data_IF_907728538746
#
_entry.id   IF_907728538746
#
_cell.length_a   1.000
_cell.length_b   1.000
_cell.length_c   1.000
_cell.angle_alpha   90.00
_cell.angle_beta   90.00
_cell.angle_gamma   90.00
#
_symmetry.space_group_name_H-M   'P 1'
#
loop_
_entity.id
_entity.type
_entity.pdbx_description
1 polymer ?
#
# COMPACT_ATOMS: atom_id res chain seq x y z
N UNK A 1 8.27 -13.50 21.81
CA UNK A 1 7.25 -13.10 20.25
C UNK A 1 6.68 -14.04 19.53
N UNK A 2 6.02 -14.06 20.16
CA UNK A 2 4.46 -15.11 19.11
C UNK A 2 3.96 -14.58 17.76
N UNK A 3 4.52 -15.81 16.99
CA UNK A 3 4.40 -15.62 15.85
C UNK A 3 2.97 -15.87 15.03
N UNK A 4 2.27 -15.38 15.05
CA UNK A 4 0.68 -15.47 14.31
C UNK A 4 0.63 -15.67 12.58
N UNK A 5 0.27 -16.94 12.09
CA UNK A 5 -0.09 -16.53 10.96
C UNK A 5 -1.54 -16.20 10.60
N UNK A 6 -1.61 -15.32 9.46
CA UNK A 6 -2.95 -14.92 9.35
C UNK A 6 -3.81 -15.95 9.35
N UNK A 7 -4.14 -17.02 8.82
CA UNK A 7 -4.35 -18.45 8.20
C UNK A 7 -4.65 -19.11 9.69
N UNK A 8 -3.93 -19.67 10.07
CA UNK A 8 -3.65 -20.74 11.11
C UNK A 8 -3.83 -20.18 12.21
N UNK A 9 -3.39 -18.57 12.33
CA UNK A 9 -3.67 -17.79 13.82
C UNK A 9 -4.70 -17.42 14.03
N UNK A 10 -4.66 -16.24 13.08
CA UNK A 10 -6.02 -15.21 13.35
C UNK A 10 -7.33 -15.36 13.01
N UNK A 11 -7.00 -16.17 11.91
CA UNK A 11 -8.47 -16.43 11.53
C UNK A 11 -8.85 -18.27 12.41
N UNK A 12 -7.81 -18.99 12.69
CA UNK A 12 -8.28 -19.82 13.61
C UNK A 12 -8.95 -19.17 15.35
N UNK A 13 -8.20 -18.54 15.56
CA UNK A 13 -8.59 -17.88 16.52
C UNK A 13 -10.34 -17.09 16.63
N UNK A 14 -10.44 -16.49 15.54
CA UNK A 14 -11.93 -15.67 14.67
C UNK A 14 -13.03 -17.04 14.95
N UNK A 15 -12.51 -17.85 14.28
CA UNK A 15 -13.45 -19.03 13.43
C UNK A 15 -13.40 -20.02 15.17
N UNK A 16 -12.69 -20.03 16.26
CA UNK A 16 -12.56 -21.23 17.20
C UNK A 16 -11.64 -21.18 18.37
N UNK A 17 -11.75 -20.33 19.77
CA UNK A 17 -10.79 -19.93 20.28
C UNK A 17 -10.15 -20.98 21.54
N UNK A 18 -11.69 -21.99 21.34
CA UNK A 18 -11.23 -23.39 21.92
C UNK A 18 -9.62 -24.04 21.29
N UNK A 19 -9.61 -23.91 19.42
CA UNK A 19 -9.06 -24.98 18.83
C UNK A 19 -7.60 -24.21 18.85
N UNK A 20 -7.89 -22.88 18.78
CA UNK A 20 -6.29 -22.11 18.51
C UNK A 20 -5.77 -22.34 20.10
N UNK A 21 -6.55 -22.48 21.09
CA UNK A 21 -5.58 -22.83 22.10
C UNK A 21 -5.15 -24.09 21.98
N UNK A 22 -5.90 -25.25 22.00
CA UNK A 22 -5.48 -26.78 21.66
C UNK A 22 -4.47 -26.02 20.75
N UNK A 23 -4.42 -25.96 19.48
CA UNK A 23 -2.97 -25.77 18.50
C UNK A 23 -1.89 -25.08 19.20
N UNK A 24 -2.27 -24.27 20.16
CA UNK A 24 -0.64 -23.46 20.80
C UNK A 24 -0.05 -24.11 21.49
N UNK A 25 -1.16 -24.81 22.72
CA UNK A 25 -0.86 -24.88 24.39
C UNK A 25 -0.52 -26.18 24.15
N UNK A 26 -1.30 -26.93 23.55
CA UNK A 26 -1.50 -28.24 23.29
C UNK A 26 -1.21 -29.21 22.01
N UNK A 27 -0.44 -28.18 21.11
CA UNK A 27 0.16 -28.98 19.78
C UNK A 27 -0.97 -29.84 19.05
N UNK A 28 -2.32 -29.49 19.45
CA UNK A 28 -3.60 -30.51 18.48
C UNK A 28 -3.88 -29.87 17.61
N UNK A 29 -3.59 -30.07 16.57
CA UNK A 29 -3.76 -29.08 14.90
C UNK A 29 -5.77 -29.93 14.66
N UNK A 30 -5.58 -28.75 13.91
CA UNK A 30 -7.40 -29.20 13.32
C UNK A 30 -6.74 -29.97 11.83
N UNK A 31 -7.60 -31.15 11.64
CA UNK A 31 -7.29 -31.64 10.43
C UNK A 31 -6.88 -30.31 8.95
N UNK A 32 -6.18 -30.64 8.24
CA UNK A 32 -6.02 -30.10 7.36
C UNK A 32 -7.09 -30.31 5.90
N UNK A 33 -7.69 -28.84 5.72
CA UNK A 33 -8.37 -29.42 4.41
C UNK A 33 -7.89 -29.51 3.29
N UNK A 34 -8.30 -29.32 1.80
CA UNK A 34 -7.66 -29.48 0.52
C UNK A 34 -7.37 -28.56 0.39
N UNK A 35 -6.38 -27.91 0.03
CA UNK A 35 -5.33 -26.37 -0.50
C UNK A 35 -5.13 -26.58 -1.67
N UNK A 36 -5.71 -25.44 -2.35
CA UNK A 36 -5.85 -25.40 -3.87
C UNK A 36 -4.83 -24.69 -4.10
N UNK A 37 -3.61 -26.03 -5.55
CA UNK A 37 -2.13 -25.84 -5.42
C UNK A 37 -2.48 -24.92 -6.43
N UNK A 38 -3.62 -25.08 -7.57
CA UNK A 38 -3.29 -23.96 -8.63
C UNK A 38 -2.86 -22.96 -8.80
N UNK A 39 -3.65 -22.08 -7.99
CA UNK A 39 -3.09 -20.73 -8.00
C UNK A 39 -2.01 -20.23 -7.57
N UNK A 40 -1.02 -21.12 -6.68
CA UNK A 40 0.67 -20.57 -6.37
C UNK A 40 1.19 -21.21 -7.41
N UNK A 41 0.61 -22.39 -8.47
CA UNK A 41 1.05 -22.72 -9.74
C UNK A 41 1.46 -21.68 -10.89
N UNK A 42 -0.06 -21.19 -10.96
CA UNK A 42 0.30 -20.02 -11.90
C UNK A 42 1.32 -18.78 -11.52
N UNK A 43 1.09 -18.37 -9.86
CA UNK A 43 1.58 -17.38 -9.57
C UNK A 43 3.17 -17.61 -9.98
N UNK A 44 3.80 -18.79 -9.94
CA UNK A 44 5.07 -19.14 -9.61
C UNK A 44 5.43 -18.86 -11.42
N UNK A 45 4.91 -19.36 -12.09
CA UNK A 45 4.67 -19.18 -13.44
C UNK A 45 4.92 -17.51 -14.34
N UNK A 46 4.17 -17.19 -13.89
CA UNK A 46 3.80 -15.63 -13.44
C UNK A 46 5.10 -14.86 -13.60
N UNK A 47 5.80 -14.96 -12.28
CA UNK A 47 6.61 -14.43 -11.99
C UNK A 47 8.02 -15.06 -12.21
N UNK A 48 8.03 -16.39 -12.66
CA UNK A 48 9.25 -16.29 -13.46
C UNK A 48 9.10 -15.63 -15.05
N UNK A 49 7.78 -15.74 -15.72
CA UNK A 49 8.21 -14.83 -17.12
C UNK A 49 8.38 -13.38 -16.64
N UNK A 50 7.75 -13.05 -15.87
CA UNK A 50 7.92 -11.17 -16.08
C UNK A 50 9.38 -11.29 -14.87
N UNK A 51 10.05 -12.11 -14.29
CA UNK A 51 11.68 -12.16 -14.02
C UNK A 51 12.58 -11.86 -15.02
N UNK A 52 12.25 -12.46 -16.16
CA UNK A 52 12.76 -12.37 -17.78
C UNK A 52 12.89 -11.04 -18.35
N UNK A 53 12.28 -10.23 -18.40
CA UNK A 53 11.96 -9.33 -18.60
C UNK A 53 12.50 -7.96 -18.00
N UNK A 54 13.23 -7.90 -16.73
CA UNK A 54 13.65 -7.02 -15.81
C UNK A 54 14.21 -5.81 -16.82
N UNK A 55 14.39 -4.05 -17.10
CA UNK A 55 14.76 -3.91 -17.72
C UNK A 55 13.63 -3.24 -18.57
N UNK A 56 12.72 -4.09 -18.52
CA UNK A 56 12.06 -3.40 -20.17
C UNK A 56 10.41 -4.08 -19.66
N UNK A 57 9.14 -4.15 -20.27
CA UNK A 57 8.11 -4.26 -20.36
C UNK A 57 8.37 -5.63 -21.33
N UNK A 58 7.43 -6.85 -20.61
CA UNK A 58 6.85 -7.52 -21.15
C UNK A 58 6.61 -7.28 -22.82
N UNK A 59 6.35 -8.01 -23.93
CA UNK A 59 5.37 -7.54 -24.88
C UNK A 59 3.69 -7.45 -25.08
N UNK A 60 3.21 -8.19 -23.48
CA UNK A 60 1.80 -8.58 -23.23
C UNK A 60 1.45 -7.08 -23.19
N UNK A 61 2.38 -6.07 -22.09
CA UNK A 61 1.83 -4.98 -21.88
C UNK A 61 2.14 -4.14 -22.08
N UNK A 62 3.67 -4.38 -22.86
CA UNK A 62 4.55 -2.78 -23.16
C UNK A 62 3.34 -2.07 -24.19
N UNK A 63 2.96 -0.99 -24.06
CA UNK A 63 2.59 0.11 -24.96
C UNK A 63 1.34 0.29 -24.45
N UNK A 64 0.85 -0.56 -23.44
CA UNK A 64 -0.27 -0.93 -22.98
C UNK A 64 -0.69 -0.30 -21.48
N UNK A 65 0.06 -0.04 -20.88
CA UNK A 65 0.42 0.44 -19.89
C UNK A 65 1.46 1.08 -19.33
N UNK A 66 1.26 2.71 -18.85
CA UNK A 66 2.71 3.05 -18.33
C UNK A 66 3.15 2.78 -17.76
N UNK A 67 4.61 2.37 -16.86
CA UNK A 67 5.60 2.40 -15.93
C UNK A 67 6.59 1.07 -16.46
N UNK A 68 7.08 0.97 -15.29
CA UNK A 68 8.34 0.27 -16.04
C UNK A 68 8.12 -0.91 -14.76
N UNK A 69 8.77 -2.23 -14.68
CA UNK A 69 8.91 -3.09 -13.47
C UNK A 69 9.52 -2.98 -12.62
N UNK A 70 9.45 -3.18 -11.03
CA UNK A 70 9.93 -2.34 -10.03
C UNK A 70 11.17 -2.88 -10.23
N UNK A 71 12.42 -1.80 -9.93
CA UNK A 71 13.72 -1.96 -10.03
C UNK A 71 14.28 -2.77 -8.61
N UNK A 72 13.96 -2.16 -7.79
CA UNK A 72 14.60 -2.93 -6.39
C UNK A 72 14.11 -4.57 -6.42
N UNK A 73 14.95 -5.32 -6.64
CA UNK A 73 14.96 -6.75 -6.55
C UNK A 73 15.30 -7.27 -5.02
N UNK A 74 16.12 -6.87 -4.54
CA UNK A 74 16.09 -7.09 -2.81
C UNK A 74 14.76 -6.61 -2.21
N UNK A 75 14.27 -5.66 -2.29
CA UNK A 75 12.89 -5.47 -2.00
C UNK A 75 12.14 -5.75 -2.59
N UNK A 76 11.78 -6.22 -3.49
CA UNK A 76 10.92 -7.95 -4.13
C UNK A 76 11.02 -8.78 -3.72
N UNK A 77 12.41 -9.54 -3.43
CA UNK A 77 12.50 -10.89 -2.38
C UNK A 77 12.65 -11.00 -1.50
N UNK A 78 12.42 -9.87 -0.36
CA UNK A 78 11.78 -9.62 0.55
C UNK A 78 10.53 -9.63 0.71
N UNK A 79 9.62 -9.08 -0.43
CA UNK A 79 8.10 -9.39 -0.38
C UNK A 79 7.81 -10.33 -0.51
N UNK A 80 8.42 -11.19 -1.65
CA UNK A 80 7.92 -12.74 -2.28
C UNK A 80 8.14 -13.46 -0.73
N UNK A 81 9.14 -13.63 0.63
CA UNK A 81 9.24 -14.41 1.11
C UNK A 81 7.96 -13.75 2.32
N UNK A 82 6.98 -14.60 2.38
CA UNK A 82 5.82 -14.13 3.20
C UNK A 82 6.12 -14.39 4.80
N UNK A 83 7.63 -15.05 4.87
CA UNK A 83 7.99 -15.07 6.47
C UNK A 83 8.41 -14.17 6.52
N UNK A 84 8.87 -12.90 5.83
CA UNK A 84 9.72 -11.62 6.24
C UNK A 84 8.72 -10.47 5.98
N UNK A 85 7.49 -10.37 6.72
CA UNK A 85 6.25 -9.90 5.89
C UNK A 85 6.05 -8.87 7.31
N UNK A 86 4.74 -8.03 7.09
CA UNK A 86 4.47 -6.87 7.49
C UNK A 86 4.79 -7.28 9.10
N UNK A 87 6.06 -6.28 9.78
CA UNK A 87 5.65 -6.07 11.28
C UNK A 87 5.00 -5.04 12.10
N UNK A 88 3.94 -5.03 12.35
CA UNK A 88 3.26 -4.37 13.61
C UNK A 88 4.44 -4.00 14.87
N UNK A 89 4.56 -2.59 14.71
CA UNK A 89 5.45 -2.17 15.69
C UNK A 89 4.30 -1.20 16.71
N UNK A 90 3.99 -1.48 17.96
CA UNK A 90 3.40 -0.96 19.08
C UNK A 90 4.12 0.23 19.44
N UNK A 91 3.34 1.61 19.15
CA UNK A 91 3.91 2.95 19.21
C UNK A 91 3.22 2.50 20.91
N UNK A 92 4.02 2.34 22.11
CA UNK A 92 3.86 2.81 23.07
C UNK A 92 3.66 4.89 23.11
N UNK A 93 2.40 5.29 23.82
CA UNK A 93 2.28 6.74 23.95
C UNK A 93 3.00 7.42 24.53
N UNK A 94 3.50 6.76 25.43
CA UNK A 94 5.20 7.40 26.01
C UNK A 94 6.19 8.12 25.30
N UNK A 95 6.13 8.05 23.98
CA UNK A 95 7.55 8.29 23.36
C UNK A 95 7.22 9.44 22.56
N UNK A 96 5.90 10.07 22.60
CA UNK A 96 5.37 11.41 22.39
C UNK A 96 5.85 12.82 23.34
N UNK A 97 6.65 12.49 24.51
CA UNK A 97 7.04 13.39 25.58
C UNK A 97 8.45 13.69 25.23
N UNK A 98 9.34 13.35 24.52
CA UNK A 98 10.55 12.96 24.43
C UNK A 98 10.84 14.28 23.34
N UNK A 99 10.07 14.02 22.22
CA UNK A 99 10.69 15.11 20.81
C UNK A 99 11.04 16.48 21.60
N UNK A 100 11.94 17.28 21.78
CA UNK A 100 11.84 18.41 22.02
C UNK A 100 11.41 18.88 20.25
N UNK A 101 10.11 20.01 20.66
CA UNK A 101 9.71 21.56 19.73
C UNK A 101 10.99 22.29 19.39
N UNK A 102 11.96 21.82 18.42
CA UNK A 102 12.69 23.08 17.85
C UNK A 102 13.56 23.22 16.66
N UNK A 103 13.26 23.21 15.77
CA UNK A 103 14.30 23.75 14.75
C UNK A 103 13.71 23.41 13.49
N UNK A 104 12.89 24.25 12.59
CA UNK A 104 13.12 24.24 11.11
C UNK A 104 14.28 24.37 10.95
N UNK A 105 14.66 23.23 9.57
CA UNK A 105 16.11 24.01 9.16
C UNK A 105 15.83 25.25 8.37
N UNK A 106 16.88 26.22 8.46
CA UNK A 106 17.08 27.28 8.11
C UNK A 106 16.90 27.43 6.24
N UNK A 107 16.07 28.39 6.15
CA UNK A 107 16.00 28.75 4.90
C UNK A 107 17.11 29.44 4.80
N UNK A 108 17.90 29.14 4.02
CA UNK A 108 19.38 30.59 3.75
C UNK A 108 18.82 31.58 3.12
N UNK A 109 19.48 32.65 3.26
CA UNK A 109 19.26 34.30 2.25
C UNK A 109 20.63 34.24 1.27
N UNK A 110 19.89 34.40 0.31
CA UNK A 110 21.13 35.36 -0.89
C UNK A 110 20.79 34.87 -2.43
N UNK A 111 20.29 35.72 -3.17
CA UNK A 111 20.63 36.65 -3.75
C UNK A 111 19.82 37.38 -4.72
N UNK A 112 20.21 38.47 -4.42
CA UNK A 112 19.40 39.44 -5.37
C UNK A 112 20.04 40.05 -6.49
N UNK A 113 18.97 40.00 -7.72
CA UNK A 113 19.07 41.46 -8.48
C UNK A 113 17.58 41.64 -8.90
N UNK A 114 17.29 43.08 -8.50
CA UNK A 114 17.31 44.30 -9.41
C UNK A 114 16.09 44.05 -10.44
N UNK A 115 15.00 45.02 -10.78
CA UNK A 115 14.60 45.51 -11.51
C UNK A 115 12.95 45.55 -12.01
N UNK A 116 12.10 46.58 -11.13
CA UNK A 116 10.86 47.57 -11.47
C UNK A 116 9.98 46.93 -12.09
N UNK A 117 8.96 47.20 -11.69
CA UNK A 117 7.34 48.27 -11.89
C UNK A 117 6.91 47.97 -13.07
N UNK A 118 5.49 47.57 -12.52
CA UNK A 118 4.06 47.91 -14.00
C UNK A 118 3.23 46.54 -14.20
N UNK A 119 2.36 46.39 -13.43
CA UNK A 119 1.14 47.50 -13.74
C UNK A 119 -0.14 46.85 -12.91
N UNK A 120 -0.97 48.13 -13.09
CA UNK A 120 -2.42 47.80 -11.83
C UNK A 120 -3.15 46.58 -12.77
N UNK A 121 -4.30 46.36 -11.83
CA UNK A 121 -5.15 45.73 -12.79
C UNK A 121 -6.51 45.02 -11.60
N UNK A 122 -7.72 45.88 -11.10
CA UNK A 122 -8.67 45.93 -11.06
C UNK A 122 -9.33 44.17 -10.35
N UNK A 123 -10.22 44.24 -9.22
CA UNK A 123 -10.92 43.70 -8.49
C UNK A 123 -12.31 43.52 -8.92
N UNK A 124 -13.58 43.31 -9.16
CA UNK A 124 -14.83 42.37 -9.37
C UNK A 124 -15.82 42.42 -10.16
N UNK A 125 -16.24 41.51 -10.65
CA UNK A 125 -17.67 41.34 -11.01
C UNK A 125 -18.41 40.35 -10.68
N UNK A 126 -19.43 40.03 -9.60
CA UNK A 126 -20.57 39.61 -9.53
C UNK A 126 -21.26 39.16 -10.61
N UNK A 127 -22.03 38.41 -10.40
CA UNK A 127 -23.79 37.97 -10.87
C UNK A 127 -23.90 36.44 -11.46
N UNK A 128 -24.70 35.43 -10.34
CA UNK A 128 -25.81 34.86 -10.61
C UNK A 128 -26.28 34.12 -11.79
N UNK A 129 -27.01 33.18 -11.93
CA UNK A 129 -27.76 32.64 -10.89
C UNK A 129 -28.11 31.10 -11.81
N UNK A 130 -28.10 30.02 -11.09
CA UNK A 130 -29.43 29.28 -11.22
C UNK A 130 -29.93 27.51 -11.60
N UNK A 131 -30.42 27.15 -10.44
CA UNK A 131 -30.69 25.62 -10.64
C UNK A 131 -31.03 24.79 -11.48
N UNK A 132 -31.03 23.37 -12.05
CA UNK A 132 -31.96 23.12 -12.01
C UNK A 132 -31.26 21.50 -12.28
N UNK A 133 -32.08 20.53 -11.73
CA UNK A 133 -32.21 19.03 -11.66
C UNK A 133 -31.91 17.95 -13.24
N UNK A 134 -31.46 17.08 -13.36
CA UNK A 134 -31.83 15.63 -13.94
C UNK A 134 -31.06 14.50 -13.22
N UNK A 135 -31.83 13.68 -12.52
CA UNK A 135 -32.16 12.13 -11.85
C UNK A 135 -32.15 11.44 -13.53
N UNK A 136 -31.26 10.26 -13.56
CA UNK A 136 -32.28 9.46 -14.02
C UNK A 136 -31.13 7.87 -13.90
N UNK A 137 -31.63 6.82 -13.20
CA UNK A 137 -30.86 5.35 -12.87
C UNK A 137 -31.20 4.68 -14.34
N UNK A 138 -30.00 4.32 -14.95
CA UNK A 138 -30.57 3.15 -15.58
C UNK A 138 -30.05 1.51 -14.87
N UNK A 139 -31.19 0.59 -14.39
CA UNK A 139 -30.58 -0.73 -14.72
C UNK A 139 -31.06 -1.37 -15.28
N UNK A 140 -30.30 -2.69 -15.14
CA UNK A 140 -31.11 -3.75 -15.55
C UNK A 140 -30.98 -4.49 -17.10
N UNK A 141 -30.36 -5.77 -17.64
CA UNK A 141 -30.67 -6.87 -17.68
C UNK A 141 -29.67 -7.91 -17.05
#
# INVERSE_FOLDING_TARGET
MIRLSPTTGLNLFRNCPRCFWLHYNKQVRRPRGIFPSLPGGMDLVIKKYFDRYRGKLPPEIEGKVEGCLMPGVELMNKWRNWRTGLEYHRYIKSDLISRPIGGSPGVSPGHTLSGNNFFHGLAPNTTGSSLTNASSPIGIR
#
